data_IF_124414702272
#
_entry.id   IF_124414702272
#
_cell.length_a   1.000
_cell.length_b   1.000
_cell.length_c   1.000
_cell.angle_alpha   90.00
_cell.angle_beta   90.00
_cell.angle_gamma   90.00
#
_symmetry.space_group_name_H-M   'P 1'
#
loop_
_entity.id
_entity.type
_entity.pdbx_description
1 polymer ?
#
# COMPACT_ATOMS: atom_id res chain seq x y z
N UNK A 1 -29.40 -5.10 -13.02
CA UNK A 1 -27.73 -5.25 -13.45
C UNK A 1 -27.69 -6.16 -12.21
N UNK A 2 -27.98 -7.23 -12.13
CA UNK A 2 -26.87 -8.00 -10.61
C UNK A 2 -25.74 -7.61 -10.72
N UNK A 3 -25.22 -7.11 -9.72
CA UNK A 3 -23.73 -7.17 -9.30
C UNK A 3 -23.27 -8.86 -8.88
N UNK A 4 -22.79 -9.17 -9.22
CA UNK A 4 -21.95 -10.88 -8.49
C UNK A 4 -21.23 -9.95 -7.25
N UNK A 5 -21.69 -10.82 -6.42
CA UNK A 5 -20.81 -10.20 -4.90
C UNK A 5 -19.19 -10.60 -4.93
N UNK A 6 -18.66 -11.13 -5.97
CA UNK A 6 -17.28 -11.01 -6.69
C UNK A 6 -16.54 -10.07 -6.93
N UNK A 7 -17.51 -9.17 -7.54
CA UNK A 7 -17.16 -8.24 -8.28
C UNK A 7 -17.06 -6.95 -7.14
N UNK A 8 -18.44 -6.97 -6.57
CA UNK A 8 -18.28 -5.84 -5.43
C UNK A 8 -16.93 -6.10 -4.58
N UNK A 9 -17.14 -7.02 -3.98
CA UNK A 9 -15.59 -7.48 -2.75
C UNK A 9 -14.56 -7.18 -3.79
N UNK A 10 -14.10 -7.15 -4.77
CA UNK A 10 -13.22 -7.30 -5.64
C UNK A 10 -12.89 -4.83 -5.76
N UNK A 11 -14.16 -4.81 -5.61
CA UNK A 11 -14.21 -3.62 -6.13
C UNK A 11 -13.69 -2.19 -5.19
N UNK A 12 -14.32 -2.99 -3.79
CA UNK A 12 -13.83 -2.47 -2.42
C UNK A 12 -12.37 -2.76 -1.80
N UNK A 13 -11.98 -4.02 -2.28
CA UNK A 13 -9.98 -4.15 -1.98
C UNK A 13 -9.45 -3.23 -3.18
N UNK A 14 -9.55 -3.04 -4.27
CA UNK A 14 -9.47 -1.91 -5.03
C UNK A 14 -9.33 -0.21 -4.49
N UNK A 15 -10.73 -0.29 -4.03
CA UNK A 15 -10.99 1.32 -3.27
C UNK A 15 -9.85 0.93 -1.93
N UNK A 16 -9.75 -0.04 -1.21
CA UNK A 16 -8.90 0.23 0.38
C UNK A 16 -7.49 0.31 -0.58
N UNK A 17 -7.24 -0.73 -1.29
CA UNK A 17 -5.70 -0.70 -1.72
C UNK A 17 -5.34 1.11 -2.02
N UNK A 18 -6.28 1.44 -2.73
CA UNK A 18 -5.71 2.63 -3.59
C UNK A 18 -5.83 3.85 -1.79
N UNK A 19 -6.92 3.78 -1.33
CA UNK A 19 -6.26 4.71 -0.45
C UNK A 19 -5.22 4.34 0.62
N UNK A 20 -4.64 2.94 0.73
CA UNK A 20 -3.91 2.59 1.06
C UNK A 20 -2.28 3.14 0.94
N UNK A 21 -2.29 3.19 -0.60
CA UNK A 21 -1.32 3.38 -1.54
C UNK A 21 -1.31 4.97 -1.44
N UNK A 22 -2.24 5.37 -1.65
CA UNK A 22 -1.94 7.20 -1.91
C UNK A 22 -1.65 7.90 -0.10
N UNK A 23 -2.09 7.02 0.63
CA UNK A 23 -1.42 7.49 2.02
C UNK A 23 -0.16 6.94 2.33
N UNK A 24 0.89 5.76 1.74
CA UNK A 24 2.08 5.03 1.66
C UNK A 24 2.81 6.34 0.81
N UNK A 25 2.24 6.77 -0.18
CA UNK A 25 2.95 7.76 -1.23
C UNK A 25 3.32 8.60 -0.97
N UNK A 26 2.32 8.95 -0.78
CA UNK A 26 2.77 10.91 0.23
C UNK A 26 3.28 10.38 1.49
N UNK A 27 3.32 9.76 2.23
CA UNK A 27 4.07 9.46 3.49
C UNK A 27 5.55 8.98 2.65
N UNK A 28 5.54 8.21 1.85
CA UNK A 28 6.74 8.28 1.73
C UNK A 28 7.71 9.84 0.84
N UNK A 29 7.32 10.27 0.13
CA UNK A 29 7.60 11.69 -0.26
C UNK A 29 7.44 12.92 0.50
N UNK A 30 7.11 12.58 1.89
CA UNK A 30 6.81 13.49 2.78
C UNK A 30 8.07 13.44 2.75
N UNK A 31 8.71 12.40 3.95
CA UNK A 31 10.03 11.41 4.60
C UNK A 31 11.10 11.97 3.37
N UNK A 32 11.05 11.68 2.58
CA UNK A 32 12.28 11.81 1.13
C UNK A 32 12.41 13.06 1.40
N UNK A 33 11.37 14.07 1.21
CA UNK A 33 11.93 15.78 1.31
C UNK A 33 12.26 16.64 2.38
N UNK A 34 12.02 15.43 3.58
CA UNK A 34 12.69 15.79 4.84
C UNK A 34 14.15 15.37 5.26
N UNK A 35 14.70 14.63 4.24
CA UNK A 35 15.86 14.03 4.39
C UNK A 35 16.24 12.38 4.94
N UNK A 36 14.33 11.81 5.21
CA UNK A 36 14.35 10.97 6.09
C UNK A 36 13.96 9.36 5.20
N UNK A 37 15.19 8.40 5.20
CA UNK A 37 15.02 7.54 4.59
C UNK A 37 15.88 7.18 3.31
N UNK A 38 15.13 6.79 2.27
CA UNK A 38 16.28 6.27 0.87
C UNK A 38 16.57 7.45 0.65
N UNK A 39 16.76 8.95 1.01
CA UNK A 39 17.39 9.89 0.61
C UNK A 39 18.63 10.72 1.68
N UNK A 40 18.30 9.76 2.47
CA UNK A 40 19.25 10.26 4.12
C UNK A 40 20.95 10.08 3.92
N UNK A 41 21.22 9.83 2.49
CA UNK A 41 22.77 9.38 1.83
C UNK A 41 23.39 11.11 1.32
N UNK A 42 22.57 11.98 1.24
CA UNK A 42 23.08 13.12 0.95
C UNK A 42 22.88 13.10 -0.72
N UNK A 43 23.01 12.66 -1.71
CA UNK A 43 23.02 12.42 -2.96
C UNK A 43 21.29 12.67 -3.68
N UNK A 44 20.48 13.85 -4.32
CA UNK A 44 19.35 13.52 -5.28
C UNK A 44 20.25 12.37 -5.74
N UNK A 45 19.93 11.42 -5.62
CA UNK A 45 20.15 10.38 -6.41
C UNK A 45 18.74 9.98 -7.46
N UNK A 46 18.77 9.50 -8.72
CA UNK A 46 17.95 9.18 -9.72
C UNK A 46 17.39 7.77 -8.71
N UNK A 47 17.58 7.19 -7.84
CA UNK A 47 17.48 6.07 -7.17
C UNK A 47 16.62 6.70 -6.14
N UNK A 48 16.39 7.86 -5.74
CA UNK A 48 14.72 8.45 -4.70
C UNK A 48 13.72 9.01 -5.78
N UNK A 49 14.11 9.33 -7.13
CA UNK A 49 12.96 9.73 -8.11
C UNK A 49 11.92 8.33 -8.58
N UNK A 50 13.40 7.67 -9.16
CA UNK A 50 12.71 5.88 -9.70
C UNK A 50 11.93 5.26 -8.75
N UNK A 51 12.49 5.34 -7.08
CA UNK A 51 11.38 4.72 -6.00
C UNK A 51 9.85 5.74 -6.00
N UNK A 52 9.90 6.72 -6.32
CA UNK A 52 8.74 7.64 -5.91
C UNK A 52 8.00 7.19 -7.25
N UNK A 53 8.34 7.30 -8.55
CA UNK A 53 7.67 6.51 -9.85
C UNK A 53 7.20 5.48 -9.41
N UNK A 54 8.24 4.25 -9.25
CA UNK A 54 7.55 3.30 -8.80
C UNK A 54 6.43 2.50 -7.55
N UNK A 55 6.38 3.83 -6.91
CA UNK A 55 5.28 3.86 -6.16
C UNK A 55 4.03 3.92 -6.67
N UNK A 56 4.64 5.14 -6.98
CA UNK A 56 3.23 6.04 -7.73
C UNK A 56 2.90 5.11 -8.77
N UNK A 57 3.58 3.90 -9.91
CA UNK A 57 2.78 3.05 -10.43
C UNK A 57 2.06 1.53 -9.77
N UNK A 58 2.58 1.03 -8.58
CA UNK A 58 1.87 0.46 -7.85
C UNK A 58 0.27 1.35 -7.46
N UNK A 59 0.49 2.44 -7.03
CA UNK A 59 -0.51 3.16 -6.47
C UNK A 59 -1.64 2.98 -7.72
N UNK A 60 -1.70 2.79 -8.94
CA UNK A 60 -2.47 2.78 -9.80
C UNK A 60 -2.67 1.80 -10.64
N UNK A 61 -1.65 0.97 -10.67
CA UNK A 61 -1.66 -0.21 -11.42
C UNK A 61 -2.21 -1.95 -10.53
N UNK A 62 -2.01 -1.53 -9.40
CA UNK A 62 -2.99 -2.97 -8.58
C UNK A 62 -3.98 -2.24 -8.55
N UNK A 63 -4.52 -1.26 -8.19
CA UNK A 63 -6.09 -0.89 -8.29
C UNK A 63 -6.84 -1.40 -9.36
N UNK A 64 -5.82 -0.89 -10.34
CA UNK A 64 -6.73 -0.76 -11.73
C UNK A 64 -6.93 -2.21 -12.14
N UNK A 65 -5.65 -2.92 -11.55
CA UNK A 65 -5.92 -4.98 -12.04
C UNK A 65 -7.16 -5.27 -10.77
N UNK A 66 -6.93 -5.15 -10.27
CA UNK A 66 -8.02 -5.51 -8.60
C UNK A 66 -9.69 -5.01 -9.12
N UNK A 67 -9.29 -4.33 -9.76
CA UNK A 67 -11.03 -3.65 -10.13
C UNK A 67 -11.86 -3.57 -11.03
N UNK A 68 -11.14 -4.43 -12.51
CA UNK A 68 -12.37 -5.14 -13.26
C UNK A 68 -11.19 -6.19 -13.75
N UNK A 69 -12.05 -7.86 -14.35
CA UNK A 69 -11.17 -8.39 -14.80
C UNK A 69 -10.91 -8.25 -16.14
N UNK A 70 -9.60 -8.50 -16.40
CA UNK A 70 -8.81 -8.22 -17.25
C UNK A 70 -8.49 -9.49 -18.30
N UNK A 71 -9.13 -10.16 -19.55
CA UNK A 71 -8.94 -10.98 -20.26
C UNK A 71 -7.78 -11.16 -21.00
N UNK A 72 -6.64 -9.98 -21.05
CA UNK A 72 -5.86 -10.01 -21.46
C UNK A 72 -4.28 -10.35 -20.37
N UNK A 73 -4.59 -10.01 -19.16
CA UNK A 73 -4.08 -10.08 -17.71
C UNK A 73 -3.95 -11.52 -17.13
N UNK A 74 -5.35 -12.05 -17.09
CA UNK A 74 -5.49 -12.90 -16.67
C UNK A 74 -5.17 -14.63 -17.53
N UNK A 75 -4.82 -13.89 -18.95
CA UNK A 75 -4.47 -15.17 -20.55
C UNK A 75 -3.14 -15.42 -20.26
N UNK A 76 -2.33 -14.33 -20.11
CA UNK A 76 -0.71 -14.18 -19.94
C UNK A 76 -0.18 -14.28 -18.76
N UNK A 77 -0.85 -13.59 -17.62
CA UNK A 77 0.20 -13.19 -16.54
C UNK A 77 -0.59 -14.14 -15.21
N UNK A 78 -1.72 -13.50 -14.44
CA UNK A 78 -2.45 -14.62 -13.47
C UNK A 78 -4.17 -13.69 -13.30
N UNK A 79 -4.86 -14.98 -12.93
CA UNK A 79 -6.08 -14.93 -12.52
C UNK A 79 -6.24 -13.28 -11.92
N UNK A 80 -7.36 -12.53 -11.71
CA UNK A 80 -7.42 -11.51 -10.54
C UNK A 80 -7.57 -11.95 -9.65
N UNK A 81 -7.71 -12.94 -8.41
CA UNK A 81 -7.56 -14.11 -7.69
C UNK A 81 -6.77 -14.07 -6.84
N UNK A 82 -5.52 -14.96 -7.92
CA UNK A 82 -3.85 -15.42 -7.61
C UNK A 82 -3.27 -14.48 -7.49
N UNK A 83 -3.96 -12.83 -8.56
CA UNK A 83 -3.37 -11.82 -7.93
C UNK A 83 -3.04 -11.15 -6.80
N UNK A 84 -4.68 -11.13 -6.41
CA UNK A 84 -5.13 -10.34 -4.75
C UNK A 84 -4.46 -11.45 -3.58
N UNK A 85 -4.18 -12.76 -4.31
CA UNK A 85 -3.55 -13.51 -3.47
C UNK A 85 -2.04 -12.94 -3.14
N UNK A 86 -1.24 -12.96 -4.05
CA UNK A 86 0.18 -12.18 -4.06
C UNK A 86 -0.06 -10.94 -3.10
N UNK A 87 -0.83 -10.19 -3.76
CA UNK A 87 -0.63 -8.89 -3.27
C UNK A 87 -1.18 -8.87 -1.62
N UNK A 88 -2.06 -9.69 -1.46
CA UNK A 88 -2.43 -9.88 0.32
C UNK A 88 -1.22 -10.50 0.82
N UNK A 89 -0.36 -11.75 0.59
CA UNK A 89 1.15 -11.98 1.50
C UNK A 89 1.73 -10.68 1.25
N UNK A 90 2.31 -10.21 0.01
CA UNK A 90 3.02 -8.99 0.34
C UNK A 90 2.89 -7.99 1.29
N UNK A 91 1.04 -7.81 1.14
CA UNK A 91 0.65 -6.68 2.23
C UNK A 91 0.75 -7.10 3.96
N UNK A 92 0.92 -8.56 3.83
CA UNK A 92 0.93 -8.80 4.95
C UNK A 92 2.20 -9.04 5.81
N UNK A 93 3.36 -9.36 4.75
CA UNK A 93 4.61 -9.00 4.93
C UNK A 93 4.81 -7.62 5.25
N UNK A 94 4.46 -6.50 4.58
CA UNK A 94 4.78 -5.15 4.62
C UNK A 94 3.94 -4.90 6.28
N UNK A 95 3.04 -5.21 6.42
CA UNK A 95 2.30 -5.22 7.79
C UNK A 95 2.89 -5.73 9.19
N UNK A 96 3.42 -6.82 8.61
CA UNK A 96 4.78 -7.41 9.37
C UNK A 96 6.04 -6.61 10.27
N UNK A 97 6.54 -5.87 8.81
CA UNK A 97 7.31 -5.06 8.72
C UNK A 97 6.88 -3.72 9.66
N UNK A 98 5.99 -3.29 9.52
CA UNK A 98 5.86 -2.08 9.62
C UNK A 98 5.33 -2.26 11.51
N UNK A 99 4.76 -3.55 11.82
CA UNK A 99 4.88 -3.79 12.87
C UNK A 99 6.14 -3.61 13.81
N UNK A 100 6.67 -4.19 13.31
CA UNK A 100 8.66 -4.34 13.78
C UNK A 100 8.79 -2.73 14.44
N UNK A 101 8.35 -1.97 13.36
CA UNK A 101 9.14 -0.44 13.46
C UNK A 101 8.38 0.12 14.62
N UNK A 102 6.60 -0.21 14.58
CA UNK A 102 6.35 0.51 15.51
C UNK A 102 6.29 -0.21 16.97
N UNK A 103 6.94 -1.31 17.40
CA UNK A 103 7.25 -1.50 18.68
C UNK A 103 8.56 -1.28 19.05
N UNK A 104 9.30 -0.58 18.42
CA UNK A 104 10.60 -0.29 18.64
C UNK A 104 10.68 1.13 19.35
N UNK A 105 11.26 1.49 20.19
CA UNK A 105 10.93 2.64 21.25
C UNK A 105 11.79 3.50 21.02
N UNK A 106 12.07 3.89 20.01
CA UNK A 106 13.00 4.73 19.72
C UNK A 106 12.97 5.27 18.60
N UNK A 107 12.30 6.22 18.00
CA UNK A 107 12.34 6.76 16.25
C UNK A 107 12.45 8.13 16.69
N UNK A 108 13.27 8.88 15.31
CA UNK A 108 13.38 10.25 15.26
C UNK A 108 12.15 11.01 15.18
N UNK A 109 11.69 12.51 15.38
CA UNK A 109 10.26 13.08 15.55
C UNK A 109 10.63 13.89 13.87
N UNK A 110 9.47 13.69 13.30
CA UNK A 110 9.97 14.12 11.85
C UNK A 110 8.64 15.34 12.21
N UNK A 111 8.79 17.09 11.58
CA UNK A 111 8.08 18.10 10.98
C UNK A 111 6.45 17.69 10.63
N UNK A 112 5.54 18.14 11.12
CA UNK A 112 3.79 17.93 10.68
C UNK A 112 4.10 18.66 9.54
N UNK A 113 2.96 18.41 8.71
CA UNK A 113 2.66 19.23 7.43
C UNK A 113 1.82 20.80 8.31
N UNK A 114 1.32 20.28 9.04
CA UNK A 114 0.17 21.48 9.45
C UNK A 114 0.99 22.09 10.93
N UNK A 115 2.06 21.86 11.20
CA UNK A 115 2.90 22.12 12.27
C UNK A 115 2.73 21.76 13.06
N UNK A 116 4.17 21.24 14.08
CA UNK A 116 4.04 20.64 15.49
C UNK A 116 5.03 19.68 15.31
N UNK A 117 5.63 18.35 15.78
CA UNK A 117 6.00 17.08 15.44
C UNK A 117 5.40 16.04 15.43
N UNK A 118 5.59 14.91 14.18
CA UNK A 118 5.01 13.55 14.69
C UNK A 118 6.25 12.84 15.03
N UNK A 119 5.66 12.03 16.06
CA UNK A 119 6.66 10.87 16.32
C UNK A 119 6.93 9.84 15.23
N UNK A 120 7.95 9.51 14.62
CA UNK A 120 8.06 8.27 14.05
C UNK A 120 6.82 7.01 14.20
N UNK A 121 6.81 6.95 15.65
CA UNK A 121 5.97 5.81 16.27
C UNK A 121 4.66 6.44 15.65
N UNK A 122 3.59 7.54 15.98
CA UNK A 122 2.24 7.78 15.96
C UNK A 122 2.11 7.34 14.68
N UNK A 123 3.13 7.82 13.39
CA UNK A 123 2.80 7.46 11.87
C UNK A 123 3.15 6.09 11.71
N UNK A 124 4.18 5.85 11.88
CA UNK A 124 3.71 4.01 11.85
C UNK A 124 2.58 3.06 12.57
N UNK A 125 1.70 3.92 13.51
CA UNK A 125 0.32 3.16 14.02
C UNK A 125 -0.59 3.06 12.82
N UNK A 126 -0.47 4.85 12.40
CA UNK A 126 -1.39 5.11 11.25
C UNK A 126 -1.14 4.17 9.69
N UNK A 127 -0.42 4.22 9.48
CA UNK A 127 0.22 3.87 8.69
C UNK A 127 0.17 1.85 8.58
N UNK A 128 0.13 1.18 10.16
CA UNK A 128 0.30 -0.03 10.38
C UNK A 128 -1.54 -0.42 10.22
N UNK A 129 -2.60 0.62 10.75
CA UNK A 129 -4.29 0.75 10.70
C UNK A 129 -4.17 0.53 9.15
N UNK A 130 -4.11 1.42 8.67
CA UNK A 130 -4.17 1.59 7.11
C UNK A 130 -4.25 0.21 6.28
N UNK A 131 -2.46 0.04 6.59
CA UNK A 131 -2.25 -1.54 6.05
C UNK A 131 -3.06 -2.56 6.26
N UNK A 132 -3.47 -2.90 7.20
CA UNK A 132 -4.09 -4.18 7.95
C UNK A 132 -6.07 -3.82 7.18
N UNK A 133 -6.30 -2.64 7.12
CA UNK A 133 -7.69 -2.17 6.78
C UNK A 133 -7.49 -2.58 5.56
N UNK A 134 -6.98 -2.13 4.23
CA UNK A 134 -6.87 -2.87 2.94
C UNK A 134 -6.51 -4.04 2.74
N UNK A 135 -5.40 -4.66 3.98
CA UNK A 135 -5.33 -6.24 3.74
C UNK A 135 -6.22 -7.03 3.96
N UNK A 136 -7.12 -6.83 4.86
CA UNK A 136 -8.61 -7.57 5.47
C UNK A 136 -9.24 -7.33 4.06
N UNK A 137 -9.65 -6.16 3.14
CA UNK A 137 -10.29 -5.79 2.16
C UNK A 137 -9.74 -7.31 1.06
N UNK A 138 -8.18 -6.78 0.77
CA UNK A 138 -7.47 -7.66 -0.33
C UNK A 138 -7.63 -9.12 0.11
N UNK A 139 -7.12 -9.38 0.91
CA UNK A 139 -7.54 -11.42 0.87
C UNK A 139 -8.94 -11.46 1.46
N UNK A 140 -9.71 -10.42 1.81
CA UNK A 140 -11.73 -11.00 1.84
C UNK A 140 -11.74 -11.48 0.24
N UNK A 141 -11.31 -10.87 -0.33
CA UNK A 141 -11.09 -10.48 -2.22
C UNK A 141 -10.73 -11.97 -2.94
N UNK A 142 -8.78 -11.93 -2.13
CA UNK A 142 -9.00 -13.47 -2.76
C UNK A 142 -8.93 -14.93 -2.44
N UNK A 143 -9.67 -14.68 -0.97
CA UNK A 143 -10.09 -16.43 -0.52
C UNK A 143 -11.57 -16.72 -0.52
N UNK A 144 -12.45 -15.36 -0.58
CA UNK A 144 -13.65 -15.67 -0.37
C UNK A 144 -14.82 -16.22 -1.37
N UNK A 145 -14.69 -17.59 -1.44
CA UNK A 145 -15.16 -19.04 -2.04
C UNK A 145 -16.31 -17.99 -3.09
N UNK A 146 -16.29 -18.18 -4.37
CA UNK A 146 -17.19 -17.86 -5.49
C UNK A 146 -18.41 -18.56 -4.88
N UNK A 147 -19.27 -17.76 -4.17
CA UNK A 147 -21.04 -18.53 -4.18
C UNK A 147 -21.35 -18.90 -5.62
#
# INVERSE_FOLDING_TARGET
MIQDPADDRFRSAARAYLVYGVVYWVGGVWLAMHGVGVRAGGSVAWRGVAWIVIGLVFVVLVPFLLRRRRRGFERWVLSRRDFARVVSVLMAFRAFEVARIALRPEGPSVAAPWGGEVSFQAGAVVFFLVTVVALFFVARAAWAEAA
#
